data_IF_922884486024
#
_entry.id   IF_922884486024
#
_cell.length_a   1.000
_cell.length_b   1.000
_cell.length_c   1.000
_cell.angle_alpha   90.00
_cell.angle_beta   90.00
_cell.angle_gamma   90.00
#
_symmetry.space_group_name_H-M   'P 1'
#
loop_
_entity.id
_entity.type
_entity.pdbx_description
1 polymer ?
#
# COMPACT_ATOMS: atom_id res chain seq x y z
N UNK A 1 -10.93 11.64 -3.46
CA UNK A 1 -9.90 10.95 -4.48
C UNK A 1 -10.22 9.54 -4.39
N UNK A 2 -9.87 8.44 -5.97
CA UNK A 2 -10.09 7.20 -5.80
C UNK A 2 -8.72 6.73 -5.21
N UNK A 3 -9.15 6.11 -4.11
CA UNK A 3 -8.11 5.26 -3.17
C UNK A 3 -7.71 3.57 -4.45
N UNK A 4 -6.96 3.59 -4.41
CA UNK A 4 -5.79 1.53 -4.53
C UNK A 4 -5.93 1.05 -4.09
N UNK A 5 -6.24 -0.33 -3.93
CA UNK A 5 -5.72 -1.68 -3.24
C UNK A 5 -4.73 -1.32 -3.23
N UNK A 6 -4.30 -1.45 -1.24
CA UNK A 6 -2.84 -1.91 -1.57
C UNK A 6 -2.40 -3.04 -0.92
N UNK A 7 -1.21 -4.11 -1.09
CA UNK A 7 -1.10 -4.91 0.11
C UNK A 7 -0.71 -4.96 1.24
N UNK A 8 -0.24 -3.27 1.13
CA UNK A 8 1.08 -2.72 1.96
C UNK A 8 0.02 -1.98 3.45
N UNK A 9 0.65 -1.72 4.62
CA UNK A 9 0.81 -0.46 5.55
C UNK A 9 0.99 0.59 5.60
N UNK A 10 0.94 1.39 6.05
CA UNK A 10 1.69 2.57 5.51
C UNK A 10 1.29 3.90 7.06
N UNK A 11 2.20 4.74 6.97
CA UNK A 11 2.11 5.99 7.87
C UNK A 11 1.46 7.37 6.94
N UNK A 12 -0.03 7.75 7.72
CA UNK A 12 0.28 9.09 6.86
C UNK A 12 0.39 10.23 7.53
N UNK A 13 0.83 11.29 6.97
CA UNK A 13 0.90 12.58 7.84
C UNK A 13 0.20 14.00 7.14
N UNK A 14 -1.04 14.75 7.43
CA UNK A 14 -1.69 15.71 7.08
C UNK A 14 -1.12 16.99 7.43
N UNK A 15 -2.04 18.23 7.71
CA UNK A 15 -2.20 18.80 7.92
C UNK A 15 -3.49 19.45 7.79
N UNK A 16 -4.44 20.21 8.09
CA UNK A 16 -5.89 20.69 8.01
C UNK A 16 -5.84 22.00 9.34
N UNK A 17 -6.34 22.77 8.79
CA UNK A 17 -6.50 24.12 10.02
C UNK A 17 -5.69 24.77 10.55
N UNK A 18 -4.25 24.44 10.79
CA UNK A 18 -3.37 24.48 11.37
C UNK A 18 -3.28 23.51 12.24
N UNK A 19 -3.73 22.57 11.92
CA UNK A 19 -3.56 21.14 13.02
C UNK A 19 -2.97 19.80 12.24
N UNK A 20 -1.74 19.20 12.70
CA UNK A 20 -1.60 18.09 12.17
C UNK A 20 -2.33 17.48 12.80
N UNK A 21 -1.72 16.02 11.61
CA UNK A 21 -2.80 14.76 12.06
C UNK A 21 -1.34 13.56 11.36
N UNK A 22 -1.64 12.54 12.52
CA UNK A 22 -0.79 11.32 11.92
C UNK A 22 -1.64 10.55 11.79
N UNK A 23 -1.64 9.05 11.04
CA UNK A 23 -2.97 7.77 10.88
C UNK A 23 -1.52 6.71 10.73
N UNK A 24 -2.00 5.73 11.07
CA UNK A 24 -1.16 4.04 10.25
C UNK A 24 -2.37 3.95 9.35
N UNK A 25 -2.09 3.20 8.02
CA UNK A 25 -3.00 3.32 7.12
C UNK A 25 -2.88 1.30 7.02
N UNK A 26 -3.81 0.62 7.08
CA UNK A 26 -3.81 -0.49 6.47
C UNK A 26 -3.80 -1.06 5.06
N UNK A 27 -3.80 -2.56 4.67
CA UNK A 27 -3.71 -3.14 3.38
C UNK A 27 -5.27 -2.70 3.34
N UNK A 28 -5.86 -2.80 1.69
CA UNK A 28 -6.76 -2.48 0.85
C UNK A 28 -7.80 -4.42 0.58
N UNK A 29 -8.56 -4.68 0.90
CA UNK A 29 -8.81 -5.55 -0.21
C UNK A 29 -9.76 -5.49 -1.44
N UNK A 30 -10.09 -3.82 -1.90
CA UNK A 30 -10.82 -3.32 -2.99
C UNK A 30 -9.98 -2.01 -3.05
N UNK A 31 -10.72 -1.30 -4.01
CA UNK A 31 -10.97 0.13 -4.52
C UNK A 31 -11.61 0.58 -3.48
N UNK A 32 -11.60 2.31 -2.94
CA UNK A 32 -12.15 2.56 -2.31
C UNK A 32 -12.06 4.46 -2.51
N UNK A 33 -12.55 5.54 -1.47
CA UNK A 33 -12.46 6.72 -1.40
C UNK A 33 -11.89 6.69 -0.55
N UNK A 34 -10.22 7.87 -0.65
CA UNK A 34 -10.07 9.04 0.47
C UNK A 34 -10.48 9.81 0.24
N UNK A 35 -11.20 10.46 1.51
CA UNK A 35 -10.63 11.87 1.57
C UNK A 35 -9.56 12.92 1.29
N UNK A 36 -9.99 14.03 0.27
CA UNK A 36 -8.35 14.69 0.63
C UNK A 36 -9.03 16.26 0.62
N UNK A 37 -8.75 16.50 1.97
CA UNK A 37 -9.47 17.80 2.52
C UNK A 37 -8.70 19.42 1.47
N UNK A 38 -9.70 20.25 1.14
CA UNK A 38 -9.05 21.19 0.73
C UNK A 38 -8.20 21.72 1.14
N UNK A 39 -6.51 21.67 0.49
CA UNK A 39 -5.18 22.80 1.25
C UNK A 39 -4.59 22.25 2.25
N UNK A 40 -5.44 20.54 2.19
CA UNK A 40 -4.37 19.34 3.09
C UNK A 40 -3.12 19.16 2.36
N UNK A 41 -1.89 18.97 3.03
CA UNK A 41 -0.72 18.43 2.47
C UNK A 41 -0.46 17.38 3.10
N UNK A 42 -0.42 15.97 2.48
CA UNK A 42 -0.23 14.89 2.59
C UNK A 42 1.38 14.21 2.62
N UNK A 43 1.89 13.74 3.67
CA UNK A 43 3.04 13.12 3.43
C UNK A 43 2.81 11.87 3.75
N UNK A 44 2.46 10.81 2.93
CA UNK A 44 2.60 8.70 2.78
C UNK A 44 3.88 8.20 3.06
N UNK A 45 4.18 7.30 3.96
CA UNK A 45 5.13 6.30 3.86
C UNK A 45 4.57 4.78 3.62
N UNK A 46 4.72 4.37 2.46
CA UNK A 46 4.33 2.77 2.24
C UNK A 46 5.23 1.92 2.34
N UNK A 47 4.99 0.92 3.56
CA UNK A 47 6.14 -0.16 3.50
C UNK A 47 5.90 -1.44 2.69
N UNK A 48 7.25 -1.94 2.94
CA UNK A 48 7.20 -3.26 1.96
C UNK A 48 5.74 -4.31 2.34
N UNK A 49 5.21 -5.14 1.55
CA UNK A 49 4.31 -5.97 1.94
C UNK A 49 5.16 -7.19 2.87
N UNK A 50 4.82 -7.44 3.62
CA UNK A 50 5.46 -8.42 4.71
C UNK A 50 6.09 -7.94 5.56
N UNK A 51 6.17 -6.59 6.13
CA UNK A 51 6.75 -5.91 7.44
C UNK A 51 5.00 -5.68 8.03
N UNK A 52 5.16 -5.32 9.62
CA UNK A 52 4.16 -5.00 10.52
C UNK A 52 4.98 -4.43 11.31
N UNK A 53 4.11 -3.23 12.14
CA UNK A 53 4.54 -2.72 13.13
C UNK A 53 4.41 -3.70 14.73
N UNK A 54 5.77 -3.91 15.01
CA UNK A 54 5.67 -4.81 16.43
C UNK A 54 4.49 -4.74 17.37
N UNK A 55 4.28 -3.44 17.72
CA UNK A 55 2.72 -3.65 18.62
C UNK A 55 1.49 -3.31 17.81
N UNK A 56 1.38 -3.29 16.48
CA UNK A 56 -0.05 -3.51 16.31
C UNK A 56 0.04 -4.35 14.91
N UNK A 57 -1.04 -5.54 15.20
CA UNK A 57 -1.50 -6.21 14.21
C UNK A 57 -2.00 -6.09 12.85
N UNK A 58 -0.95 -6.02 12.01
CA UNK A 58 -1.42 -5.91 10.56
C UNK A 58 -3.17 -6.55 10.23
N UNK A 59 -3.78 -7.78 10.51
CA UNK A 59 -5.07 -8.17 10.36
C UNK A 59 -5.66 -7.21 10.51
N UNK A 60 -5.92 -6.12 12.02
CA UNK A 60 -6.88 -5.47 12.38
C UNK A 60 -6.49 -4.02 11.65
N UNK A 61 -5.94 -3.97 10.61
CA UNK A 61 -6.08 -2.69 10.36
C UNK A 61 -6.29 -2.74 8.52
N UNK A 62 -7.27 -3.73 7.87
CA UNK A 62 -7.46 -4.17 6.76
C UNK A 62 -8.70 -3.65 6.50
N UNK A 63 -8.82 -3.00 5.38
CA UNK A 63 -9.92 -1.83 5.11
C UNK A 63 -10.40 -1.20 5.58
N UNK A 64 -9.04 -0.25 6.09
CA UNK A 64 -9.04 0.51 7.58
C UNK A 64 -7.51 1.79 8.13
N UNK A 65 -7.62 2.00 9.38
CA UNK A 65 -6.49 2.24 9.54
C UNK A 65 -6.60 2.83 10.93
N UNK A 66 -5.84 3.02 11.75
CA UNK A 66 -6.34 4.03 12.98
C UNK A 66 -5.46 5.78 13.05
N UNK A 67 -6.03 6.68 13.88
CA UNK A 67 -5.56 7.98 14.24
C UNK A 67 -4.34 7.11 15.05
N UNK A 68 -2.98 8.19 15.27
CA UNK A 68 -2.29 8.19 15.72
C UNK A 68 -2.56 9.22 17.19
N UNK A 69 -2.29 8.82 18.19
CA UNK A 69 -2.56 9.93 18.99
C UNK A 69 -1.28 10.48 19.84
N UNK A 70 -1.30 12.02 20.79
CA UNK A 70 -0.70 12.52 20.49
C UNK A 70 0.09 13.47 19.35
N UNK A 71 -0.65 13.70 18.84
CA UNK A 71 0.12 14.71 17.39
C UNK A 71 0.25 16.28 17.65
N UNK A 72 1.59 16.42 18.15
CA UNK A 72 2.34 18.04 18.40
C UNK A 72 2.49 18.53 17.38
N UNK A 73 2.78 19.80 16.97
CA UNK A 73 3.47 20.33 15.83
C UNK A 73 4.62 19.55 14.89
N UNK A 74 5.47 19.04 15.83
CA UNK A 74 6.64 17.85 14.97
C UNK A 74 6.60 16.74 15.44
N UNK A 75 5.74 16.08 16.20
CA UNK A 75 5.75 14.59 17.07
C UNK A 75 4.78 14.56 16.52
N UNK A 76 4.82 12.97 16.91
CA UNK A 76 3.75 12.22 16.72
C UNK A 76 4.18 10.48 17.84
N UNK A 77 3.17 9.93 18.80
CA UNK A 77 3.91 8.90 19.17
C UNK A 77 3.53 7.80 18.79
N UNK A 78 4.33 7.13 18.37
CA UNK A 78 4.32 5.40 17.93
C UNK A 78 5.66 4.63 18.62
N UNK A 79 5.07 3.49 19.03
CA UNK A 79 5.80 2.22 19.69
C UNK A 79 6.58 2.71 20.91
N UNK A 80 5.97 3.38 21.63
CA UNK A 80 6.30 3.60 22.92
C UNK A 80 7.23 5.07 22.88
N UNK A 81 7.00 5.80 21.91
CA UNK A 81 8.30 6.61 22.17
C UNK A 81 7.56 7.94 20.98
N UNK A 82 7.63 9.02 21.32
CA UNK A 82 7.84 10.75 20.37
C UNK A 82 8.90 10.37 19.41
N UNK A 83 8.50 10.67 18.04
CA UNK A 83 8.89 10.87 17.07
C UNK A 83 9.00 11.84 16.01
N UNK A 84 10.02 11.89 15.16
CA UNK A 84 9.88 13.81 14.44
C UNK A 84 8.78 12.96 13.61
N UNK A 85 7.61 14.01 13.13
CA UNK A 85 6.74 14.02 11.59
C UNK A 85 7.95 13.97 10.39
N UNK A 86 8.21 13.28 9.38
CA UNK A 86 9.28 13.65 8.32
C UNK A 86 8.93 14.78 7.80
N UNK A 87 9.59 15.89 7.19
CA UNK A 87 9.36 16.12 5.72
C UNK A 87 9.58 15.26 4.94
N UNK A 88 9.15 15.77 3.41
CA UNK A 88 9.46 14.83 2.39
C UNK A 88 11.21 13.76 1.86
N UNK A 89 11.76 15.05 2.71
CA UNK A 89 12.98 14.98 2.24
C UNK A 89 13.78 13.64 3.54
N UNK A 90 13.28 13.55 4.60
CA UNK A 90 13.57 12.67 5.47
C UNK A 90 12.83 11.51 5.92
N UNK A 91 11.65 11.06 5.07
CA UNK A 91 11.34 10.15 4.84
C UNK A 91 11.98 8.56 5.32
N UNK A 92 13.12 8.77 4.65
CA UNK A 92 13.83 7.76 4.42
C UNK A 92 14.64 7.61 5.87
N UNK A 93 14.95 8.30 6.74
CA UNK A 93 15.63 8.57 8.07
C UNK A 93 14.61 7.87 8.91
N UNK A 94 13.34 8.40 8.96
CA UNK A 94 12.22 8.61 9.94
C UNK A 94 12.62 6.37 9.75
N UNK A 95 12.40 6.05 8.47
CA UNK A 95 12.04 4.44 8.45
C UNK A 95 13.25 3.31 8.69
N UNK A 96 14.47 4.36 8.19
CA UNK A 96 15.54 3.30 9.43
C UNK A 96 15.74 3.57 10.42
N UNK A 97 15.71 4.80 11.17
CA UNK A 97 15.23 4.63 13.03
C UNK A 97 14.29 3.48 13.19
N UNK A 98 12.96 3.22 12.63
CA UNK A 98 11.97 2.25 13.04
C UNK A 98 12.58 1.17 12.56
N UNK A 99 13.03 0.71 11.82
CA UNK A 99 13.83 -0.18 11.66
C UNK A 99 15.12 -0.54 12.73
N UNK A 100 16.09 -0.38 12.77
CA UNK A 100 16.82 -0.16 13.64
C UNK A 100 16.08 -0.16 15.44
N UNK A 101 15.32 0.84 15.79
CA UNK A 101 14.51 0.52 17.07
C UNK A 101 13.79 -0.99 16.95
N UNK A 102 13.47 -1.55 16.27
CA UNK A 102 12.87 -2.78 16.14
C UNK A 102 11.21 -2.60 15.98
N UNK A 103 10.86 -1.45 15.74
CA UNK A 103 9.51 -0.73 15.88
C UNK A 103 8.92 -1.48 14.57
N UNK A 104 9.27 -1.94 13.48
CA UNK A 104 9.17 -2.32 12.29
C UNK A 104 9.68 -3.33 11.62
N UNK A 105 8.91 -4.63 11.92
CA UNK A 105 9.82 -5.98 11.64
C UNK A 105 9.82 -6.24 10.25
N UNK A 106 9.91 -7.13 9.93
CA UNK A 106 9.97 -8.19 8.51
C UNK A 106 9.74 -9.17 8.90
N UNK A 107 8.46 -10.22 8.36
CA UNK A 107 8.71 -11.68 8.00
C UNK A 107 9.64 -12.13 6.83
N UNK A 108 10.66 -13.09 7.60
CA UNK A 108 11.28 -13.40 6.44
C UNK A 108 11.19 -14.13 5.49
N UNK A 109 10.03 -14.68 5.83
CA UNK A 109 9.24 -15.88 4.65
C UNK A 109 8.63 -15.40 3.78
N UNK A 110 8.11 -14.33 3.81
CA UNK A 110 6.69 -13.07 3.17
C UNK A 110 7.92 -12.46 2.24
N UNK A 111 9.10 -12.02 2.54
CA UNK A 111 9.94 -11.30 1.98
C UNK A 111 10.61 -12.45 1.06
N UNK A 112 11.40 -13.61 1.30
CA UNK A 112 11.54 -14.27 0.22
C UNK A 112 10.31 -14.83 -0.96
N UNK A 113 10.12 -15.33 -0.19
CA UNK A 113 8.50 -15.55 -1.31
C UNK A 113 8.06 -14.40 -2.37
N UNK A 114 8.34 -13.47 -1.51
CA UNK A 114 7.70 -11.93 -2.72
C UNK A 114 9.36 -11.68 -3.73
N UNK A 115 10.04 -12.20 -3.31
CA UNK A 115 11.49 -12.46 -4.02
C UNK A 115 11.67 -13.18 -5.46
N UNK A 116 10.40 -14.22 -5.06
CA UNK A 116 10.07 -15.16 -5.97
C UNK A 116 10.92 -16.85 -5.54
N UNK A 117 11.57 -16.62 -3.99
CA UNK A 117 12.04 -17.92 -3.80
C UNK A 117 11.34 -18.77 -3.67
N UNK A 118 11.27 -20.44 -4.00
CA UNK A 118 10.26 -21.36 -3.12
C UNK A 118 10.12 -21.32 -1.84
N UNK A 119 8.89 -21.14 -1.34
CA UNK A 119 8.72 -21.31 -0.37
C UNK A 119 9.01 -22.44 0.43
N UNK A 120 10.33 -23.31 1.46
CA UNK A 120 10.51 -24.03 2.00
C UNK A 120 9.46 -24.87 3.21
N UNK A 121 8.29 -24.37 2.78
CA UNK A 121 7.25 -24.33 4.08
C UNK A 121 6.30 -25.01 3.29
N UNK A 122 5.50 -25.83 3.70
CA UNK A 122 3.89 -25.87 3.37
C UNK A 122 3.05 -24.65 2.92
N UNK A 123 2.03 -25.13 2.09
CA UNK A 123 1.34 -23.75 1.21
C UNK A 123 0.19 -23.20 2.96
N UNK A 124 0.06 -24.29 3.35
CA UNK A 124 -0.54 -23.61 4.64
C UNK A 124 -0.13 -23.23 5.53
N UNK A 125 1.38 -22.88 6.26
CA UNK A 125 2.32 -22.42 6.72
C UNK A 125 2.69 -21.06 5.77
N UNK A 126 2.66 -20.83 4.78
CA UNK A 126 2.52 -19.81 4.27
C UNK A 126 1.84 -19.28 3.62
N UNK A 127 0.10 -19.37 3.94
CA UNK A 127 -1.26 -18.86 3.96
C UNK A 127 -1.34 -18.27 5.53
N UNK A 128 -0.35 -19.06 6.05
CA UNK A 128 -0.95 -18.47 7.03
C UNK A 128 0.47 -16.97 8.01
N UNK A 129 0.91 -17.13 7.33
CA UNK A 129 2.35 -16.38 7.68
C UNK A 129 1.93 -14.91 6.87
N UNK A 130 1.52 -15.10 5.34
CA UNK A 130 1.14 -14.22 4.91
C UNK A 130 -0.19 -13.52 5.65
N UNK A 131 -1.52 -14.27 6.08
CA UNK A 131 -2.48 -13.77 6.72
C UNK A 131 -1.72 -12.84 7.74
N UNK A 132 -1.07 -13.56 8.84
CA UNK A 132 -0.22 -12.88 9.83
C UNK A 132 0.30 -11.75 9.28
N UNK A 133 1.02 -11.23 8.68
CA UNK A 133 2.02 -10.04 8.45
C UNK A 133 1.34 -9.34 7.70
N UNK A 134 0.19 -9.78 6.95
CA UNK A 134 -0.32 -8.84 5.60
C UNK A 134 -2.14 -8.23 6.43
N UNK A 135 -2.64 -9.48 6.73
CA UNK A 135 -4.27 -9.67 7.12
C UNK A 135 -4.79 -10.05 5.65
N UNK A 136 -3.70 -10.32 4.84
CA UNK A 136 -4.35 -10.64 3.25
C UNK A 136 -3.88 -11.99 3.03
N UNK A 137 -4.34 -12.94 2.24
CA UNK A 137 -4.29 -14.10 1.60
C UNK A 137 -2.64 -13.84 0.19
N UNK A 138 -1.83 -14.93 0.46
CA UNK A 138 -0.83 -14.89 -0.69
C UNK A 138 -1.33 -14.44 -2.17
N UNK A 139 -2.04 -15.14 -2.34
CA UNK A 139 -3.27 -14.90 -3.60
C UNK A 139 -3.91 -13.70 -3.83
N UNK A 140 -3.99 -12.61 -2.75
CA UNK A 140 -5.37 -11.94 -2.95
C UNK A 140 -3.85 -10.59 -2.77
N UNK A 141 -2.79 -10.65 -2.10
CA UNK A 141 -1.66 -10.00 -2.69
C UNK A 141 -0.99 -9.72 -3.86
N UNK A 142 -0.59 -10.91 -4.69
CA UNK A 142 -0.87 -10.88 -5.46
C UNK A 142 -1.95 -10.44 -6.67
N UNK A 143 -2.98 -10.55 -6.82
CA UNK A 143 -3.77 -10.06 -7.31
C UNK A 143 -3.73 -8.61 -7.46
N UNK A 144 -3.66 -7.96 -6.12
CA UNK A 144 -3.73 -6.39 -5.84
C UNK A 144 -2.48 -6.01 -6.91
N UNK A 145 -0.66 -6.21 -6.83
CA UNK A 145 0.04 -6.07 -7.02
C UNK A 145 -0.68 -6.07 -8.76
N UNK A 146 -0.44 -7.61 -8.96
CA UNK A 146 -0.92 -7.97 -10.46
C UNK A 146 -1.64 -6.70 -11.13
N UNK A 147 -2.83 -6.22 -10.31
CA UNK A 147 -3.83 -5.04 -10.65
C UNK A 147 -3.25 -3.74 -11.03
N UNK A 148 -2.48 -3.13 -10.15
CA UNK A 148 -1.84 -2.28 -10.35
C UNK A 148 -0.92 -2.23 -11.20
N UNK A 149 0.13 -3.37 -11.54
CA UNK A 149 0.99 -3.38 -12.82
C UNK A 149 0.28 -3.12 -14.03
N UNK A 150 -0.81 -4.14 -14.06
CA UNK A 150 -1.85 -3.71 -15.42
C UNK A 150 -2.01 -1.96 -15.50
N UNK A 151 -3.01 -1.58 -14.56
CA UNK A 151 -3.34 -0.22 -14.32
C UNK A 151 -1.95 0.88 -14.93
N UNK A 152 -0.80 0.73 -14.22
CA UNK A 152 0.65 1.34 -14.95
C UNK A 152 1.02 1.41 -16.38
N UNK A 153 0.89 -0.07 -16.59
CA UNK A 153 1.06 -0.82 -18.32
C UNK A 153 -0.03 0.20 -19.06
N UNK A 154 -1.45 0.11 -18.36
CA UNK A 154 -2.19 0.72 -19.47
C UNK A 154 -2.19 2.32 -19.62
N UNK A 155 -1.86 3.07 -18.06
CA UNK A 155 -1.42 4.81 -18.42
C UNK A 155 0.01 4.91 -18.89
N UNK A 156 0.70 4.01 -19.34
CA UNK A 156 1.76 4.34 -20.22
C UNK A 156 1.30 3.63 -21.58
N UNK A 157 0.06 3.63 -21.82
CA UNK A 157 -0.29 3.55 -23.13
C UNK A 157 -0.44 2.20 -23.72
N UNK A 158 -0.16 0.96 -23.33
CA UNK A 158 0.15 -0.25 -24.18
C UNK A 158 -1.65 -0.70 -23.97
N UNK A 159 -1.86 -1.62 -24.98
CA UNK A 159 -3.25 -2.17 -25.01
C UNK A 159 -3.80 -3.16 -24.35
N UNK A 160 -4.57 -3.11 -23.81
CA UNK A 160 -6.12 -4.62 -23.40
C UNK A 160 -5.19 -5.38 -23.30
N UNK A 161 -5.11 -5.47 -24.59
CA UNK A 161 -5.04 -7.14 -25.26
C UNK A 161 -3.64 -7.53 -24.93
N UNK A 162 -2.44 -6.89 -24.95
CA UNK A 162 -1.21 -7.21 -24.74
C UNK A 162 -0.83 -7.24 -22.68
N UNK A 163 -1.55 -6.39 -22.56
CA UNK A 163 -1.40 -6.22 -20.79
C UNK A 163 -2.20 -7.49 -20.69
N UNK A 164 -3.32 -8.21 -21.10
CA UNK A 164 -4.31 -10.09 -20.69
C UNK A 164 -2.81 -10.81 -20.68
N UNK A 165 -1.76 -10.32 -22.26
CA UNK A 165 -1.07 -11.71 -22.14
C UNK A 165 0.58 -11.37 -21.64
N UNK A 166 0.72 -10.03 -21.31
CA UNK A 166 1.68 -10.03 -20.35
C UNK A 166 1.57 -10.36 -18.92
N UNK A 167 0.40 -10.07 -18.48
CA UNK A 167 0.47 -10.46 -16.82
C UNK A 167 -0.58 -11.67 -16.02
N UNK A 168 -1.16 -12.59 -17.67
CA UNK A 168 -1.20 -13.68 -17.60
C UNK A 168 -2.89 -13.42 -16.59
N UNK A 169 -3.64 -12.65 -18.10
CA UNK A 169 -5.20 -13.02 -17.32
C UNK A 169 -5.48 -13.74 -18.49
N UNK A 170 -6.66 -14.39 -18.30
CA UNK A 170 -7.33 -15.14 -19.32
C UNK A 170 -8.12 -14.67 -20.21
N UNK A 171 -8.48 -13.37 -20.05
CA UNK A 171 -9.14 -12.51 -21.11
C UNK A 171 -9.27 -11.11 -20.73
N UNK A 172 -9.88 -10.10 -21.46
CA UNK A 172 -10.10 -8.87 -21.25
C UNK A 172 -11.62 -8.76 -20.19
N UNK A 173 -12.38 -9.15 -20.19
CA UNK A 173 -13.47 -9.16 -18.93
C UNK A 173 -12.61 -9.78 -17.85
N UNK A 174 -11.72 -10.39 -17.50
CA UNK A 174 -10.95 -10.64 -16.22
C UNK A 174 -10.11 -9.57 -16.21
N UNK A 175 -9.46 -9.49 -16.85
CA UNK A 175 -8.78 -8.01 -16.67
C UNK A 175 -9.49 -6.79 -15.82
N UNK A 176 -10.44 -6.55 -17.06
CA UNK A 176 -11.27 -5.51 -16.48
C UNK A 176 -12.47 -5.89 -15.42
N UNK A 177 -12.61 -6.91 -14.55
CA UNK A 177 -13.10 -7.18 -13.04
C UNK A 177 -12.19 -6.78 -12.36
N UNK A 178 -10.59 -6.79 -12.55
CA UNK A 178 -9.55 -6.72 -11.79
C UNK A 178 -9.47 -5.44 -11.32
N UNK A 179 -9.34 -4.78 -12.49
CA UNK A 179 -9.13 -3.20 -12.34
C UNK A 179 -10.55 -2.43 -11.74
N UNK A 180 -11.76 -3.11 -11.93
CA UNK A 180 -12.60 -2.26 -11.50
C UNK A 180 -12.60 -2.72 -10.11
N UNK A 181 -12.00 -4.07 -9.38
CA UNK A 181 -12.18 -4.23 -7.88
C UNK A 181 -11.21 -3.65 -7.37
N UNK A 182 -9.77 -3.12 -7.83
CA UNK A 182 -9.03 -3.15 -7.04
C UNK A 182 -8.16 -1.76 -7.37
N UNK A 183 -8.17 -1.15 -8.79
CA UNK A 183 -7.98 -0.21 -9.52
C UNK A 183 -9.32 1.22 -8.94
N UNK A 184 -10.23 0.57 -9.13
CA UNK A 184 -11.81 1.56 -9.30
C UNK A 184 -11.28 2.37 -10.87
N UNK A 185 -10.73 1.80 -11.61
CA UNK A 185 -11.52 2.30 -13.31
C UNK A 185 -11.18 1.47 -13.80
N UNK A 186 -11.81 1.36 -15.02
CA UNK A 186 -11.51 0.84 -16.43
C UNK A 186 -10.67 1.01 -16.89
N UNK A 187 -9.97 0.48 -18.21
CA UNK A 187 -8.77 0.22 -18.97
C UNK A 187 -9.08 1.32 -20.04
N UNK A 188 -9.79 2.23 -20.76
CA UNK A 188 -10.18 3.11 -21.42
C UNK A 188 -9.79 4.18 -20.41
N UNK A 189 -10.74 4.49 -18.85
CA UNK A 189 -10.14 5.49 -18.41
C UNK A 189 -8.56 5.60 -18.31
N UNK A 190 -8.10 4.42 -17.29
CA UNK A 190 -6.62 4.43 -17.62
C UNK A 190 -5.78 5.04 -18.24
N UNK A 191 -6.02 4.47 -19.85
CA UNK A 191 -5.54 4.91 -20.98
C UNK A 191 -5.73 6.99 -21.28
N UNK A 192 -6.88 6.52 -21.31
CA UNK A 192 -7.11 8.48 -21.67
C UNK A 192 -6.84 9.44 -20.41
N UNK A 193 -6.05 8.71 -18.74
CA UNK A 193 -5.91 9.13 -17.93
C UNK A 193 -7.28 10.01 -17.68
N UNK A 194 -8.55 9.73 -17.59
CA UNK A 194 -9.72 10.27 -17.16
C UNK A 194 -10.38 9.85 -16.16
N UNK A 195 -11.22 10.55 -15.31
CA UNK A 195 -11.73 10.08 -14.03
C UNK A 195 -11.20 10.82 -12.82
N UNK A 196 -10.31 11.82 -13.21
CA UNK A 196 -9.79 12.47 -11.85
C UNK A 196 -8.64 12.25 -11.12
N UNK A 197 -8.58 12.44 -10.04
CA UNK A 197 -7.56 11.95 -8.90
C UNK A 197 -7.25 10.52 -8.98
N UNK A 198 -6.10 9.72 -8.58
CA UNK A 198 -6.29 7.95 -8.19
C UNK A 198 -4.72 8.27 -7.18
N UNK A 199 -4.71 7.27 -5.99
CA UNK A 199 -3.98 6.85 -5.51
C UNK A 199 -3.05 5.77 -6.37
N UNK A 200 -2.46 6.25 -7.29
CA UNK A 200 -1.40 5.19 -8.14
C UNK A 200 -0.60 6.13 -8.85
N UNK A 201 0.38 6.82 -8.67
CA UNK A 201 0.95 7.59 -9.38
C UNK A 201 2.56 6.80 -9.88
N UNK A 202 1.93 6.61 -11.22
CA UNK A 202 4.03 5.52 -11.97
C UNK A 202 4.71 6.54 -11.80
N UNK A 203 4.69 8.08 -11.58
CA UNK A 203 6.50 8.44 -10.88
C UNK A 203 7.08 8.38 -9.45
N UNK A 204 5.90 7.58 -8.75
CA UNK A 204 6.32 7.35 -7.63
C UNK A 204 7.20 6.07 -7.18
N UNK A 205 8.67 6.59 -6.89
CA UNK A 205 10.01 5.72 -6.77
C UNK A 205 9.53 5.14 -5.84
N UNK A 206 9.76 3.20 -5.81
CA UNK A 206 9.99 2.23 -4.68
C UNK A 206 11.53 2.62 -4.57
N UNK A 207 11.67 2.75 -3.21
CA UNK A 207 13.00 3.18 -2.23
C UNK A 207 12.85 1.95 -1.92
N UNK A 208 15.13 1.22 -2.26
CA UNK A 208 14.52 -0.39 -1.82
C UNK A 208 15.35 -0.35 -0.12
#
# INVERSE_FOLDING_TARGET
>A
MTSVASGTWGLVFWEQDGRRYAAVTGPETRTGTAPVPEGAMFTGIQFAVGTSLRTLATPTLVDGGIMLPDVSDRKFWLDGAHREIPRPDDAEALVERLVHEGAVVRDPLVAATLRGSPPEVSDRTLERRFRAATGLTHGAVRQIERARTAAFLLMTGEAPGDVVAKLDYYDEPHLARALRRYIGRTAGQLRAQAGGAIALDPTQRTTS
#
